data_IF_449200630724
#
_entry.id   IF_449200630724
#
_cell.length_a   1.000
_cell.length_b   1.000
_cell.length_c   1.000
_cell.angle_alpha   90.00
_cell.angle_beta   90.00
_cell.angle_gamma   90.00
#
_symmetry.space_group_name_H-M   'P 1'
#
loop_
_entity.id
_entity.type
_entity.pdbx_description
1 polymer ?
2 non-polymer ?
3 non-polymer ?
4 water ?
#
# COMPACT_ATOMS: atom_id res chain seq x y z
N UNK A 1 -0.05 -2.32 -8.32
CA UNK A 1 -1.45 -2.66 -8.74
C UNK A 1 -2.30 -3.35 -7.68
N UNK A 3 -1.78 -4.89 -4.83
CA UNK A 3 -1.37 -6.16 -4.16
C UNK A 3 -1.62 -6.14 -2.63
N UNK A 4 -1.35 -5.00 -1.99
CA UNK A 4 -1.49 -4.94 -0.52
C UNK A 4 -2.94 -5.02 -0.02
N UNK A 5 -3.87 -4.25 -0.59
CA UNK A 5 -5.28 -4.31 -0.14
C UNK A 5 -5.89 -5.69 -0.48
N UNK A 6 -5.52 -6.24 -1.66
CA UNK A 6 -6.02 -7.54 -2.10
C UNK A 6 -5.66 -8.69 -1.15
N UNK A 7 -4.37 -8.76 -0.82
CA UNK A 7 -3.84 -9.80 0.08
C UNK A 7 -4.42 -9.72 1.47
N UNK A 8 -4.51 -8.51 2.02
CA UNK A 8 -5.12 -8.31 3.36
C UNK A 8 -6.57 -8.78 3.41
N UNK A 9 -7.36 -8.33 2.44
CA UNK A 9 -8.77 -8.67 2.39
C UNK A 9 -8.99 -10.17 2.19
N UNK A 10 -8.17 -10.77 1.32
CA UNK A 10 -8.24 -12.21 1.04
C UNK A 10 -8.03 -13.08 2.28
N UNK A 11 -7.00 -12.73 3.06
CA UNK A 11 -6.67 -13.42 4.29
C UNK A 11 -7.74 -13.22 5.37
N UNK A 12 -8.23 -11.99 5.52
CA UNK A 12 -9.32 -11.72 6.48
C UNK A 12 -10.58 -12.58 6.14
N UNK A 13 -11.00 -12.56 4.87
CA UNK A 13 -12.15 -13.36 4.43
C UNK A 13 -11.92 -14.86 4.64
N UNK A 14 -10.71 -15.38 4.35
CA UNK A 14 -10.41 -16.80 4.60
C UNK A 14 -10.54 -17.15 6.08
N UNK A 15 -10.05 -16.28 6.97
CA UNK A 15 -10.12 -16.55 8.40
C UNK A 15 -11.53 -16.37 8.97
N UNK A 16 -12.31 -15.44 8.43
CA UNK A 16 -13.70 -15.24 8.88
C UNK A 16 -14.61 -16.40 8.43
N UNK A 17 -14.40 -16.85 7.20
CA UNK A 17 -15.18 -17.94 6.61
C UNK A 17 -14.67 -19.34 7.00
N UNK A 18 -13.39 -19.41 7.39
CA UNK A 18 -12.68 -20.66 7.73
C UNK A 18 -12.69 -21.54 6.48
N UNK A 19 -12.21 -20.97 5.38
CA UNK A 19 -12.14 -21.64 4.11
C UNK A 19 -10.86 -21.31 3.38
N UNK A 20 -10.43 -22.28 2.57
CA UNK A 20 -9.27 -22.18 1.70
C UNK A 20 -7.90 -22.13 2.45
N UNK A 21 -6.86 -21.87 1.68
CA UNK A 21 -5.48 -21.87 2.08
C UNK A 21 -4.75 -20.70 1.46
N UNK A 22 -3.48 -20.53 1.85
CA UNK A 22 -2.63 -19.52 1.28
C UNK A 22 -2.39 -19.89 -0.19
N UNK A 23 -2.50 -18.91 -1.08
CA UNK A 23 -2.29 -19.12 -2.52
C UNK A 23 -1.25 -18.21 -3.12
N UNK A 24 -0.56 -17.40 -2.30
CA UNK A 24 0.51 -16.53 -2.76
C UNK A 24 1.41 -16.12 -1.61
N UNK A 25 2.63 -15.72 -1.96
CA UNK A 25 3.56 -15.22 -0.92
C UNK A 25 3.08 -13.89 -0.33
N UNK A 26 2.33 -13.09 -1.09
CA UNK A 26 1.76 -11.83 -0.57
C UNK A 26 0.87 -12.21 0.63
N UNK A 27 -0.01 -13.20 0.43
CA UNK A 27 -0.84 -13.75 1.51
C UNK A 27 0.02 -14.32 2.65
N UNK A 28 1.07 -15.07 2.33
CA UNK A 28 1.96 -15.62 3.35
C UNK A 28 2.57 -14.57 4.28
N UNK A 29 3.12 -13.49 3.70
CA UNK A 29 3.80 -12.46 4.48
C UNK A 29 2.83 -11.69 5.39
N UNK A 30 1.62 -11.43 4.90
CA UNK A 30 0.61 -10.76 5.70
C UNK A 30 0.22 -11.69 6.87
N UNK A 31 -0.02 -12.96 6.54
CA UNK A 31 -0.36 -13.98 7.51
C UNK A 31 0.76 -14.15 8.58
N UNK A 32 2.03 -14.11 8.14
CA UNK A 32 3.22 -14.21 9.00
C UNK A 32 3.24 -13.04 9.98
N UNK A 33 2.89 -11.85 9.49
CA UNK A 33 2.83 -10.67 10.30
C UNK A 33 1.79 -10.81 11.38
N UNK A 34 0.61 -11.29 11.01
CA UNK A 34 -0.47 -11.51 11.96
C UNK A 34 -0.08 -12.52 13.06
N UNK A 35 0.66 -13.56 12.66
CA UNK A 35 1.17 -14.57 13.58
C UNK A 35 2.15 -13.92 14.57
N UNK A 36 3.03 -13.02 14.11
CA UNK A 36 3.95 -12.30 15.02
C UNK A 36 3.15 -11.51 16.03
N UNK A 37 2.15 -10.76 15.55
CA UNK A 37 1.29 -9.96 16.42
C UNK A 37 0.47 -10.79 17.42
N UNK A 38 -0.24 -11.80 16.91
CA UNK A 38 -1.13 -12.63 17.72
C UNK A 38 -0.46 -13.67 18.58
N UNK A 39 0.61 -14.29 18.05
CA UNK A 39 1.30 -15.40 18.76
C UNK A 39 2.72 -15.13 19.27
N UNK A 40 3.34 -14.03 18.86
CA UNK A 40 4.68 -13.70 19.30
C UNK A 40 5.82 -14.53 18.75
N UNK A 41 5.57 -15.20 17.63
CA UNK A 41 6.60 -16.01 16.97
C UNK A 41 7.58 -15.00 16.37
N UNK A 42 8.86 -15.26 16.57
CA UNK A 42 9.94 -14.39 16.12
C UNK A 42 10.28 -14.50 14.64
N UNK A 43 9.42 -13.90 13.82
CA UNK A 43 9.57 -13.80 12.37
C UNK A 43 9.78 -12.32 12.05
N UNK A 44 10.33 -12.03 10.86
CA UNK A 44 10.53 -10.63 10.41
C UNK A 44 10.35 -10.59 8.91
N UNK A 45 10.02 -9.39 8.42
CA UNK A 45 9.77 -9.14 6.99
C UNK A 45 10.94 -9.49 6.05
N UNK A 46 12.16 -9.38 6.55
CA UNK A 46 13.39 -9.64 5.76
C UNK A 46 13.75 -11.12 5.58
N UNK A 48 13.45 -14.83 4.12
CA UNK A 48 13.06 -15.39 2.82
C UNK A 48 11.83 -16.30 3.01
N UNK A 49 11.07 -16.57 1.92
CA UNK A 49 9.82 -17.33 2.07
C UNK A 49 9.85 -18.66 2.84
N UNK A 50 10.72 -19.59 2.44
CA UNK A 50 10.84 -20.89 3.11
C UNK A 50 11.37 -20.73 4.54
N UNK A 51 12.34 -19.83 4.73
CA UNK A 51 12.89 -19.51 6.05
C UNK A 51 11.78 -19.05 7.00
N UNK A 52 10.95 -18.11 6.52
CA UNK A 52 9.84 -17.55 7.27
C UNK A 52 8.88 -18.65 7.69
N UNK A 53 8.50 -19.48 6.71
CA UNK A 53 7.57 -20.59 6.95
C UNK A 53 8.13 -21.62 7.92
N UNK A 54 9.44 -21.94 7.80
CA UNK A 54 10.12 -22.89 8.71
C UNK A 54 10.04 -22.38 10.15
N UNK A 55 10.36 -21.10 10.35
CA UNK A 55 10.30 -20.50 11.70
C UNK A 55 8.86 -20.55 12.26
N UNK A 56 7.85 -20.22 11.44
CA UNK A 56 6.46 -20.29 11.88
C UNK A 56 6.07 -21.74 12.23
N UNK A 57 6.46 -22.68 11.35
CA UNK A 57 6.13 -24.11 11.55
C UNK A 57 6.84 -24.79 12.73
N UNK A 58 7.97 -24.22 13.21
CA UNK A 58 8.61 -24.71 14.44
C UNK A 58 7.71 -24.49 15.66
N UNK A 59 6.78 -23.52 15.61
CA UNK A 59 5.92 -23.16 16.77
C UNK A 59 4.40 -23.03 16.67
N UNK A 60 3.87 -22.85 15.46
CA UNK A 60 2.40 -22.70 15.24
C UNK A 60 1.50 -23.80 15.83
N UNK A 61 2.00 -25.03 15.85
CA UNK A 61 1.23 -26.17 16.37
C UNK A 61 1.14 -26.24 17.92
N UNK A 62 1.91 -25.39 18.62
CA UNK A 62 1.93 -25.26 20.10
C UNK A 62 1.12 -24.04 20.60
N UNK A 63 0.66 -23.20 19.68
CA UNK A 63 -0.12 -22.03 19.96
C UNK A 63 -1.56 -22.39 20.35
N UNK A 64 -2.11 -21.65 21.32
CA UNK A 64 -3.48 -21.81 21.77
C UNK A 64 -4.19 -20.58 21.20
N UNK A 65 -4.99 -20.74 20.10
CA UNK A 65 -5.64 -19.59 19.49
C UNK A 65 -6.73 -18.96 20.36
N UNK A 66 -6.81 -17.64 20.32
CA UNK A 66 -7.80 -16.89 21.10
C UNK A 66 -9.20 -16.93 20.54
N UNK A 67 -9.34 -17.27 19.26
CA UNK A 67 -10.65 -17.29 18.59
C UNK A 67 -10.54 -18.10 17.30
N UNK A 68 -11.65 -18.24 16.58
CA UNK A 68 -11.70 -19.03 15.34
C UNK A 68 -10.79 -18.47 14.21
N UNK A 69 -10.58 -17.17 14.18
CA UNK A 69 -9.75 -16.54 13.13
C UNK A 69 -8.27 -16.88 13.35
N UNK A 70 -7.82 -16.83 14.62
CA UNK A 70 -6.46 -17.20 14.95
C UNK A 70 -6.26 -18.69 14.73
N UNK A 71 -7.29 -19.49 15.00
CA UNK A 71 -7.22 -20.93 14.76
C UNK A 71 -7.04 -21.16 13.26
N UNK A 72 -7.70 -20.34 12.42
CA UNK A 72 -7.54 -20.49 10.97
C UNK A 72 -6.13 -20.05 10.52
N UNK A 73 -5.51 -19.07 11.18
CA UNK A 73 -4.13 -18.68 10.87
C UNK A 73 -3.20 -19.89 10.98
N UNK A 74 -3.44 -20.76 11.96
CA UNK A 74 -2.64 -21.98 12.18
C UNK A 74 -2.83 -22.91 10.97
N UNK A 75 -4.06 -23.04 10.50
CA UNK A 75 -4.34 -23.83 9.30
C UNK A 75 -3.62 -23.26 8.08
N UNK A 76 -3.71 -21.95 7.88
CA UNK A 76 -3.02 -21.31 6.74
C UNK A 76 -1.51 -21.53 6.74
N UNK A 77 -0.88 -21.31 7.90
CA UNK A 77 0.57 -21.44 8.03
C UNK A 77 1.10 -22.87 8.04
N UNK A 78 0.25 -23.86 8.33
CA UNK A 78 0.72 -25.25 8.30
C UNK A 78 0.61 -25.93 6.95
N UNK A 79 0.04 -25.26 5.92
CA UNK A 79 -0.27 -25.88 4.63
C UNK A 79 0.03 -25.01 3.40
N UNK A 80 1.32 -24.72 3.16
CA UNK A 80 1.71 -23.87 2.01
C UNK A 80 3.11 -24.18 1.47
N UNK A 81 3.25 -24.19 0.13
CA UNK A 81 4.53 -24.38 -0.56
C UNK A 81 4.85 -23.02 -1.21
N UNK A 82 5.72 -22.18 -0.59
CA UNK A 82 6.01 -20.87 -1.16
C UNK A 82 6.84 -20.86 -2.41
N UNK A 83 6.71 -19.78 -3.19
CA UNK A 83 7.55 -19.58 -4.37
C UNK A 83 8.64 -18.63 -3.89
N UNK A 84 9.47 -18.15 -4.80
CA UNK A 84 10.57 -17.23 -4.44
C UNK A 84 10.20 -15.73 -4.34
N UNK A 85 8.92 -15.36 -4.32
CA UNK A 85 8.54 -13.95 -4.23
C UNK A 85 8.82 -13.34 -2.84
N UNK A 86 9.69 -12.34 -2.81
CA UNK A 86 10.06 -11.64 -1.60
C UNK A 86 10.45 -10.23 -2.02
N UNK A 87 9.46 -9.54 -2.53
CA UNK A 87 9.63 -8.17 -3.06
C UNK A 87 9.23 -7.14 -2.03
N UNK A 88 9.21 -5.88 -2.46
CA UNK A 88 8.81 -4.73 -1.64
C UNK A 88 7.39 -4.85 -1.05
N UNK A 89 6.48 -5.50 -1.77
CA UNK A 89 5.08 -5.70 -1.34
C UNK A 89 4.96 -6.82 -0.31
N UNK A 90 5.76 -7.87 -0.41
CA UNK A 90 5.75 -8.93 0.62
C UNK A 90 6.23 -8.29 1.98
N UNK A 91 7.26 -7.44 1.90
CA UNK A 91 7.78 -6.75 3.10
C UNK A 91 6.72 -5.86 3.75
N UNK A 92 6.03 -5.04 2.93
CA UNK A 92 5.00 -4.15 3.45
C UNK A 92 3.85 -4.94 4.03
N UNK A 93 3.43 -6.01 3.35
CA UNK A 93 2.38 -6.89 3.86
C UNK A 93 2.73 -7.51 5.22
N UNK A 94 4.00 -7.89 5.41
CA UNK A 94 4.45 -8.41 6.72
C UNK A 94 4.24 -7.29 7.76
N UNK A 95 4.70 -6.07 7.44
CA UNK A 95 4.56 -4.95 8.39
C UNK A 95 3.08 -4.61 8.67
N UNK A 97 0.63 -6.81 8.64
CA UNK A 97 0.12 -7.86 9.52
C UNK A 97 0.56 -7.69 10.96
N UNK A 98 1.85 -7.44 11.17
CA UNK A 98 2.37 -7.27 12.53
C UNK A 98 1.81 -6.04 13.27
N UNK A 99 1.48 -4.98 12.53
CA UNK A 99 0.95 -3.74 13.12
C UNK A 99 -0.55 -3.57 12.87
N UNK A 100 -1.26 -4.65 12.49
CA UNK A 100 -2.69 -4.56 12.17
C UNK A 100 -3.54 -3.89 13.27
N UNK A 101 -4.12 -2.73 12.93
CA UNK A 101 -4.94 -1.96 13.88
C UNK A 101 -6.43 -2.24 13.76
N UNK A 102 -6.86 -2.92 12.70
CA UNK A 102 -8.28 -3.26 12.47
C UNK A 102 -8.33 -4.75 12.15
N UNK A 103 -7.84 -5.57 13.09
CA UNK A 103 -7.75 -7.01 12.85
C UNK A 103 -9.11 -7.64 12.56
N UNK A 104 -9.13 -8.43 11.48
CA UNK A 104 -10.32 -9.13 10.98
C UNK A 104 -11.45 -8.23 10.44
N UNK A 105 -11.16 -6.97 10.14
CA UNK A 105 -12.15 -6.04 9.62
C UNK A 105 -11.84 -5.77 8.17
N UNK A 106 -12.69 -6.21 7.25
CA UNK A 106 -12.50 -5.92 5.81
C UNK A 106 -12.74 -4.43 5.56
N UNK A 107 -12.19 -3.93 4.47
CA UNK A 107 -12.34 -2.52 4.07
C UNK A 107 -13.57 -2.37 3.15
N UNK B 3 -12.41 -3.43 -27.83
CA UNK B 3 -11.94 -4.70 -27.28
C UNK B 3 -12.05 -4.86 -25.76
N UNK B 4 -11.67 -3.82 -25.01
CA UNK B 4 -11.70 -3.89 -23.52
C UNK B 4 -13.11 -3.86 -22.91
N UNK B 5 -13.99 -3.00 -23.44
CA UNK B 5 -15.40 -2.92 -22.98
C UNK B 5 -16.13 -4.25 -23.31
N UNK B 6 -15.91 -4.78 -24.53
CA UNK B 6 -16.51 -6.05 -25.00
C UNK B 6 -16.09 -7.24 -24.14
N UNK B 7 -14.80 -7.33 -23.90
CA UNK B 7 -14.24 -8.44 -23.11
C UNK B 7 -14.75 -8.40 -21.67
N UNK B 8 -14.73 -7.23 -21.04
CA UNK B 8 -15.23 -7.10 -19.68
C UNK B 8 -16.73 -7.49 -19.55
N UNK B 9 -17.56 -6.94 -20.43
CA UNK B 9 -19.01 -7.22 -20.40
C UNK B 9 -19.29 -8.70 -20.62
N UNK B 10 -18.59 -9.31 -21.58
CA UNK B 10 -18.73 -10.73 -21.89
C UNK B 10 -18.42 -11.62 -20.69
N UNK B 11 -17.29 -11.37 -20.02
CA UNK B 11 -16.94 -12.14 -18.81
C UNK B 11 -17.94 -11.97 -17.67
N UNK B 12 -18.40 -10.74 -17.44
CA UNK B 12 -19.44 -10.48 -16.41
C UNK B 12 -20.72 -11.28 -16.71
N UNK B 13 -21.18 -11.23 -17.95
CA UNK B 13 -22.40 -11.97 -18.36
C UNK B 13 -22.24 -13.47 -18.28
N UNK B 14 -21.07 -13.98 -18.63
CA UNK B 14 -20.76 -15.42 -18.55
C UNK B 14 -20.76 -15.87 -17.10
N UNK B 15 -20.17 -15.07 -16.20
CA UNK B 15 -20.14 -15.39 -14.77
C UNK B 15 -21.53 -15.23 -14.12
N UNK B 16 -22.30 -14.23 -14.55
CA UNK B 16 -23.66 -14.02 -14.02
C UNK B 16 -24.61 -15.14 -14.43
N UNK B 17 -24.51 -15.59 -15.68
CA UNK B 17 -25.35 -16.66 -16.22
C UNK B 17 -24.78 -18.07 -16.13
N UNK B 18 -23.52 -18.20 -15.72
CA UNK B 18 -22.78 -19.46 -15.68
C UNK B 18 -22.93 -20.22 -17.02
N UNK B 19 -22.53 -19.53 -18.09
CA UNK B 19 -22.56 -20.06 -19.44
C UNK B 19 -21.29 -19.73 -20.19
N UNK B 20 -20.96 -20.62 -21.10
CA UNK B 20 -19.82 -20.50 -22.00
C UNK B 20 -18.43 -20.58 -21.33
N UNK B 21 -17.42 -20.29 -22.14
CA UNK B 21 -16.02 -20.38 -21.76
C UNK B 21 -15.26 -19.24 -22.37
N UNK B 22 -13.98 -19.14 -22.00
CA UNK B 22 -13.11 -18.11 -22.55
C UNK B 22 -12.93 -18.33 -24.05
N UNK B 23 -13.11 -17.27 -24.84
CA UNK B 23 -12.96 -17.33 -26.30
C UNK B 23 -11.85 -16.43 -26.82
N UNK B 24 -11.13 -15.74 -25.92
CA UNK B 24 -10.03 -14.87 -26.37
C UNK B 24 -9.06 -14.60 -25.25
N UNK B 25 -7.86 -14.16 -25.64
CA UNK B 25 -6.88 -13.76 -24.62
C UNK B 25 -7.29 -12.47 -23.93
N UNK B 26 -8.14 -11.64 -24.55
CA UNK B 26 -8.66 -10.41 -23.95
C UNK B 26 -9.51 -10.83 -22.77
N UNK B 27 -10.39 -11.81 -22.99
CA UNK B 27 -11.21 -12.41 -21.92
C UNK B 27 -10.32 -13.07 -20.82
N UNK B 28 -9.26 -13.81 -21.22
CA UNK B 28 -8.36 -14.47 -20.26
C UNK B 28 -7.73 -13.48 -19.30
N UNK B 29 -7.12 -12.43 -19.85
CA UNK B 29 -6.43 -11.42 -19.03
C UNK B 29 -7.38 -10.68 -18.06
N UNK B 30 -8.60 -10.33 -18.48
CA UNK B 30 -9.58 -9.68 -17.58
C UNK B 30 -9.94 -10.66 -16.47
N UNK B 31 -10.22 -11.90 -16.86
CA UNK B 31 -10.59 -12.96 -15.93
C UNK B 31 -9.47 -13.25 -14.90
N UNK B 32 -8.21 -13.26 -15.37
CA UNK B 32 -7.02 -13.44 -14.50
C UNK B 32 -6.91 -12.28 -13.50
N UNK B 33 -7.14 -11.04 -13.94
CA UNK B 33 -7.12 -9.90 -13.05
C UNK B 33 -8.19 -10.02 -11.97
N UNK B 34 -9.39 -10.44 -12.35
CA UNK B 34 -10.48 -10.68 -11.36
C UNK B 34 -10.07 -11.78 -10.37
N UNK B 35 -9.43 -12.84 -10.87
CA UNK B 35 -8.91 -13.94 -10.03
C UNK B 35 -7.87 -13.41 -9.02
N UNK B 36 -6.98 -12.51 -9.45
CA UNK B 36 -6.03 -11.89 -8.51
C UNK B 36 -6.81 -11.12 -7.42
N UNK B 37 -7.72 -10.26 -7.86
CA UNK B 37 -8.51 -9.47 -6.92
C UNK B 37 -9.34 -10.31 -5.94
N UNK B 38 -10.09 -11.27 -6.45
CA UNK B 38 -10.96 -12.10 -5.63
C UNK B 38 -10.31 -13.18 -4.78
N UNK B 39 -9.25 -13.77 -5.34
CA UNK B 39 -8.57 -14.92 -4.71
C UNK B 39 -7.18 -14.67 -4.16
N UNK B 40 -6.54 -13.56 -4.51
CA UNK B 40 -5.19 -13.23 -4.06
C UNK B 40 -4.05 -14.00 -4.71
N UNK B 41 -4.29 -14.61 -5.87
CA UNK B 41 -3.26 -15.35 -6.59
C UNK B 41 -2.30 -14.30 -7.20
N UNK B 42 -0.99 -14.58 -7.13
CA UNK B 42 0.07 -13.69 -7.65
C UNK B 42 0.34 -13.77 -9.15
N UNK B 43 -0.71 -13.52 -9.92
CA UNK B 43 -0.63 -13.24 -11.32
C UNK B 43 -0.36 -11.76 -11.57
N UNK B 44 0.19 -11.44 -12.74
CA UNK B 44 0.42 -10.04 -13.09
C UNK B 44 0.22 -9.87 -14.58
N UNK B 45 -0.11 -8.64 -14.97
CA UNK B 45 -0.42 -8.25 -16.38
C UNK B 45 0.69 -8.52 -17.38
N UNK B 46 1.95 -8.47 -16.90
CA UNK B 46 3.14 -8.71 -17.68
C UNK B 46 3.50 -10.19 -17.94
N UNK B 48 3.22 -13.86 -19.67
CA UNK B 48 2.81 -14.35 -21.00
C UNK B 48 1.57 -15.24 -20.79
N UNK B 49 0.79 -15.51 -21.87
CA UNK B 49 -0.49 -16.23 -21.64
C UNK B 49 -0.48 -17.59 -20.94
N UNK B 50 0.39 -18.48 -21.37
CA UNK B 50 0.50 -19.82 -20.71
C UNK B 50 1.03 -19.69 -19.29
N UNK B 51 2.02 -18.82 -19.11
CA UNK B 51 2.62 -18.51 -17.81
C UNK B 51 1.53 -18.07 -16.84
N UNK B 52 0.68 -17.16 -17.31
CA UNK B 52 -0.45 -16.62 -16.56
C UNK B 52 -1.38 -17.74 -16.12
N UNK B 53 -1.80 -18.55 -17.08
CA UNK B 53 -2.68 -19.66 -16.82
C UNK B 53 -2.00 -20.74 -15.88
N UNK B 54 -0.69 -20.97 -16.04
CA UNK B 54 0.04 -21.95 -15.21
C UNK B 54 0.08 -21.50 -13.72
N UNK B 55 0.25 -20.19 -13.47
CA UNK B 55 0.22 -19.64 -12.09
C UNK B 55 -1.19 -19.80 -11.52
N UNK B 56 -2.23 -19.48 -12.31
CA UNK B 56 -3.62 -19.65 -11.87
C UNK B 56 -3.94 -21.10 -11.56
N UNK B 57 -3.57 -22.01 -12.47
CA UNK B 57 -3.84 -23.45 -12.30
C UNK B 57 -3.09 -24.10 -11.11
N UNK B 58 -1.95 -23.52 -10.67
CA UNK B 58 -1.25 -23.98 -9.47
C UNK B 58 -2.11 -23.80 -8.18
N UNK B 59 -3.06 -22.86 -8.20
CA UNK B 59 -3.88 -22.53 -7.02
C UNK B 59 -5.39 -22.50 -7.13
N UNK B 60 -5.99 -22.30 -8.31
CA UNK B 60 -7.47 -22.23 -8.41
C UNK B 60 -8.24 -23.48 -7.87
N UNK B 61 -7.57 -24.63 -7.81
CA UNK B 61 -8.13 -25.87 -7.24
C UNK B 61 -8.42 -25.73 -5.72
N UNK B 62 -7.59 -24.93 -5.04
CA UNK B 62 -7.71 -24.66 -3.60
C UNK B 62 -8.53 -23.40 -3.20
N UNK B 63 -8.90 -22.54 -4.16
CA UNK B 63 -9.69 -21.34 -3.82
C UNK B 63 -11.13 -21.76 -3.49
N UNK B 64 -11.74 -21.00 -2.59
CA UNK B 64 -13.09 -21.19 -2.11
C UNK B 64 -13.86 -19.96 -2.63
N UNK B 65 -14.66 -20.09 -3.71
CA UNK B 65 -15.37 -18.90 -4.22
C UNK B 65 -16.47 -18.42 -3.28
N UNK B 66 -16.60 -17.11 -3.15
CA UNK B 66 -17.61 -16.48 -2.28
C UNK B 66 -19.03 -16.50 -2.86
N UNK B 67 -19.16 -16.72 -4.18
CA UNK B 67 -20.46 -16.72 -4.84
C UNK B 67 -20.37 -17.45 -6.17
N UNK B 68 -21.51 -17.60 -6.84
CA UNK B 68 -21.61 -18.27 -8.14
C UNK B 68 -20.75 -17.63 -9.23
N UNK B 69 -20.59 -16.31 -9.19
CA UNK B 69 -19.79 -15.57 -10.17
C UNK B 69 -18.31 -15.94 -10.01
N UNK B 70 -17.79 -15.86 -8.79
CA UNK B 70 -16.40 -16.26 -8.51
C UNK B 70 -16.18 -17.73 -8.87
N UNK B 71 -17.17 -18.57 -8.58
CA UNK B 71 -17.07 -19.98 -8.93
C UNK B 71 -16.95 -20.16 -10.45
N UNK B 72 -17.65 -19.32 -11.24
CA UNK B 72 -17.54 -19.43 -12.68
C UNK B 72 -16.16 -18.98 -13.17
N UNK B 73 -15.50 -18.03 -12.48
CA UNK B 73 -14.11 -17.65 -12.86
C UNK B 73 -13.22 -18.87 -12.86
N UNK B 74 -13.43 -19.77 -11.91
CA UNK B 74 -12.68 -21.04 -11.80
C UNK B 74 -12.94 -21.92 -13.04
N UNK B 75 -14.20 -21.99 -13.46
CA UNK B 75 -14.56 -22.74 -14.68
C UNK B 75 -13.89 -22.12 -15.88
N UNK B 76 -13.96 -20.80 -15.99
CA UNK B 76 -13.34 -20.09 -17.10
C UNK B 76 -11.80 -20.34 -17.17
N UNK B 77 -11.14 -20.20 -16.03
CA UNK B 77 -9.67 -20.35 -15.97
C UNK B 77 -9.15 -21.77 -16.04
N UNK B 78 -9.97 -22.76 -15.69
CA UNK B 78 -9.56 -24.16 -15.79
C UNK B 78 -9.69 -24.83 -17.14
N UNK B 79 -10.27 -24.13 -18.14
CA UNK B 79 -10.61 -24.70 -19.44
C UNK B 79 -10.39 -23.77 -20.63
N UNK B 80 -9.13 -23.40 -20.87
CA UNK B 80 -8.79 -22.50 -21.98
C UNK B 80 -7.39 -22.76 -22.48
N UNK B 81 -7.23 -22.86 -23.80
CA UNK B 81 -5.94 -23.04 -24.46
C UNK B 81 -5.63 -21.65 -25.06
N UNK B 82 -4.70 -20.88 -24.47
CA UNK B 82 -4.50 -19.54 -25.05
C UNK B 82 -3.71 -19.47 -26.34
N UNK B 83 -3.85 -18.35 -27.04
CA UNK B 83 -3.04 -18.13 -28.22
C UNK B 83 -1.90 -17.28 -27.64
N UNK B 84 -1.05 -16.70 -28.48
CA UNK B 84 0.08 -15.91 -27.96
C UNK B 84 -0.19 -14.40 -27.84
N UNK B 85 -1.45 -13.96 -27.92
CA UNK B 85 -1.76 -12.55 -27.85
C UNK B 85 -1.52 -12.01 -26.44
N UNK B 86 -0.68 -11.00 -26.35
CA UNK B 86 -0.32 -10.34 -25.12
C UNK B 86 0.14 -8.94 -25.49
N UNK B 87 -0.83 -8.14 -25.93
CA UNK B 87 -0.65 -6.77 -26.38
C UNK B 87 -1.06 -5.79 -25.26
N UNK B 88 -1.01 -4.48 -25.56
CA UNK B 88 -1.42 -3.45 -24.59
C UNK B 88 -2.85 -3.58 -24.05
N UNK B 89 -3.75 -4.09 -24.89
CA UNK B 89 -5.15 -4.26 -24.53
C UNK B 89 -5.30 -5.39 -23.48
N UNK B 90 -4.56 -6.50 -23.66
CA UNK B 90 -4.60 -7.62 -22.70
C UNK B 90 -4.05 -7.13 -21.35
N UNK B 91 -2.97 -6.32 -21.36
CA UNK B 91 -2.37 -5.75 -20.13
C UNK B 91 -3.40 -4.87 -19.41
N UNK B 92 -4.02 -3.96 -20.15
CA UNK B 92 -5.07 -3.08 -19.58
C UNK B 92 -6.24 -3.88 -19.00
N UNK B 93 -6.72 -4.87 -19.74
CA UNK B 93 -7.79 -5.77 -19.26
C UNK B 93 -7.40 -6.46 -17.96
N UNK B 94 -6.12 -6.87 -17.83
CA UNK B 94 -5.65 -7.48 -16.56
C UNK B 94 -5.79 -6.46 -15.45
N UNK B 95 -5.29 -5.26 -15.68
CA UNK B 95 -5.37 -4.20 -14.66
C UNK B 95 -6.82 -3.84 -14.31
N UNK B 97 -9.42 -5.89 -14.35
CA UNK B 97 -9.91 -6.95 -13.45
C UNK B 97 -9.36 -6.84 -12.04
N UNK B 98 -8.06 -6.62 -11.97
CA UNK B 98 -7.28 -6.44 -10.75
C UNK B 98 -7.80 -5.34 -9.85
N UNK B 99 -8.18 -4.24 -10.46
CA UNK B 99 -8.71 -3.06 -9.77
C UNK B 99 -10.20 -2.83 -10.06
N UNK B 100 -10.98 -3.89 -10.33
CA UNK B 100 -12.39 -3.73 -10.69
C UNK B 100 -13.23 -3.07 -9.56
N UNK B 101 -13.77 -1.89 -9.83
CA UNK B 101 -14.58 -1.15 -8.84
C UNK B 101 -16.10 -1.36 -8.96
N UNK B 102 -16.55 -2.05 -10.02
CA UNK B 102 -17.98 -2.33 -10.26
C UNK B 102 -18.07 -3.81 -10.66
N UNK B 103 -17.62 -4.66 -9.75
CA UNK B 103 -17.56 -6.12 -10.01
C UNK B 103 -18.95 -6.70 -10.29
N UNK B 104 -19.06 -7.40 -11.41
CA UNK B 104 -20.29 -8.07 -11.92
C UNK B 104 -21.42 -7.12 -12.34
N UNK B 105 -21.09 -5.84 -12.56
CA UNK B 105 -22.04 -4.81 -12.92
C UNK B 105 -21.82 -4.36 -14.33
N UNK B 106 -22.81 -4.51 -15.20
CA UNK B 106 -22.70 -4.02 -16.58
C UNK B 106 -23.49 -2.70 -16.53
N UNK B 107 -22.83 -1.57 -16.76
CA UNK B 107 -23.46 -0.25 -16.77
C UNK B 107 -24.02 -0.01 -18.17
N UNK B 108 -25.30 0.37 -18.23
CA UNK B 108 -26.01 0.64 -19.47
C UNK B 108 -26.10 2.15 -19.74
N UNK B 109 -26.26 2.94 -18.68
CA UNK B 109 -26.35 4.41 -18.71
C UNK B 109 -25.62 5.01 -17.51
N UNK C 1 -14.17 22.85 -11.29
CA UNK C 1 -14.85 22.29 -12.52
C UNK C 1 -14.48 20.86 -12.89
N UNK C 3 -12.48 19.38 -14.95
CA UNK C 3 -11.07 18.96 -15.05
C UNK C 3 -10.55 18.44 -13.69
N UNK C 4 -11.13 18.87 -12.56
CA UNK C 4 -10.71 18.37 -11.22
C UNK C 4 -10.96 16.84 -11.10
N UNK C 5 -12.13 16.38 -11.56
CA UNK C 5 -12.46 14.95 -11.53
C UNK C 5 -11.57 14.16 -12.50
N UNK C 6 -11.39 14.70 -13.71
CA UNK C 6 -10.58 14.07 -14.74
C UNK C 6 -9.10 13.95 -14.33
N UNK C 7 -8.55 15.04 -13.77
CA UNK C 7 -7.15 15.02 -13.36
C UNK C 7 -6.92 14.01 -12.21
N UNK C 8 -7.88 13.93 -11.27
CA UNK C 8 -7.84 12.98 -10.15
C UNK C 8 -7.87 11.52 -10.68
N UNK C 9 -8.87 11.22 -11.50
CA UNK C 9 -9.01 9.89 -12.08
C UNK C 9 -7.79 9.46 -12.89
N UNK C 10 -7.23 10.40 -13.66
CA UNK C 10 -6.06 10.15 -14.51
C UNK C 10 -4.83 9.74 -13.69
N UNK C 11 -4.56 10.47 -12.61
CA UNK C 11 -3.43 10.17 -11.72
C UNK C 11 -3.63 8.82 -11.04
N UNK C 12 -4.85 8.56 -10.58
CA UNK C 12 -5.19 7.27 -9.96
C UNK C 12 -4.94 6.10 -10.94
N UNK C 13 -5.43 6.25 -12.18
CA UNK C 13 -5.24 5.23 -13.20
C UNK C 13 -3.75 5.03 -13.55
N UNK C 14 -3.00 6.11 -13.67
CA UNK C 14 -1.55 6.03 -13.97
C UNK C 14 -0.76 5.31 -12.86
N UNK C 15 -1.08 5.60 -11.59
CA UNK C 15 -0.42 4.93 -10.45
C UNK C 15 -0.86 3.45 -10.33
N UNK C 16 -2.13 3.17 -10.56
CA UNK C 16 -2.65 1.78 -10.56
C UNK C 16 -2.01 0.94 -11.66
N UNK C 17 -1.85 1.52 -12.84
CA UNK C 17 -1.26 0.86 -14.01
C UNK C 17 0.27 0.96 -14.09
N UNK C 18 0.87 1.93 -13.40
CA UNK C 18 2.30 2.21 -13.42
C UNK C 18 2.71 2.54 -14.86
N UNK C 19 1.93 3.43 -15.49
CA UNK C 19 2.19 3.86 -16.87
C UNK C 19 1.92 5.33 -17.01
N UNK C 20 2.51 5.88 -18.06
CA UNK C 20 2.37 7.26 -18.46
C UNK C 20 3.08 8.30 -17.56
N UNK C 21 2.86 9.57 -17.90
CA UNK C 21 3.51 10.69 -17.27
C UNK C 21 2.55 11.80 -16.94
N UNK C 22 3.05 12.79 -16.21
CA UNK C 22 2.27 13.97 -15.87
C UNK C 22 2.11 14.76 -17.17
N UNK C 23 0.89 15.13 -17.50
CA UNK C 23 0.56 15.90 -18.74
C UNK C 23 -0.07 17.28 -18.48
N UNK C 24 -0.17 17.71 -17.22
CA UNK C 24 -0.77 19.00 -16.89
C UNK C 24 -0.43 19.42 -15.50
N UNK C 25 -0.57 20.73 -15.26
CA UNK C 25 -0.37 21.28 -13.91
C UNK C 25 -1.52 20.81 -13.00
N UNK C 26 -2.71 20.56 -13.56
CA UNK C 26 -3.85 19.99 -12.79
C UNK C 26 -3.40 18.66 -12.17
N UNK C 27 -2.78 17.79 -12.98
CA UNK C 27 -2.21 16.51 -12.50
C UNK C 27 -1.08 16.78 -11.50
N UNK C 28 -0.19 17.73 -11.80
CA UNK C 28 0.91 18.06 -10.87
C UNK C 28 0.42 18.38 -9.46
N UNK C 29 -0.56 19.27 -9.39
CA UNK C 29 -1.10 19.72 -8.08
C UNK C 29 -1.84 18.61 -7.29
N UNK C 30 -2.59 17.76 -7.97
CA UNK C 30 -3.24 16.62 -7.30
C UNK C 30 -2.18 15.65 -6.76
N UNK C 31 -1.15 15.38 -7.58
CA UNK C 31 -0.04 14.47 -7.23
C UNK C 31 0.74 15.03 -6.02
N UNK C 32 1.01 16.33 -6.07
CA UNK C 32 1.69 17.07 -5.00
C UNK C 32 0.92 16.93 -3.69
N UNK C 33 -0.41 17.10 -3.76
CA UNK C 33 -1.34 16.97 -2.63
C UNK C 33 -1.25 15.57 -2.03
N UNK C 34 -1.36 14.54 -2.89
CA UNK C 34 -1.21 13.14 -2.44
C UNK C 34 0.16 12.86 -1.84
N UNK C 35 1.22 13.43 -2.42
CA UNK C 35 2.58 13.31 -1.95
C UNK C 35 2.69 13.88 -0.53
N UNK C 36 2.04 15.02 -0.28
CA UNK C 36 2.02 15.62 1.08
C UNK C 36 1.35 14.66 2.08
N UNK C 37 0.15 14.20 1.73
CA UNK C 37 -0.63 13.29 2.56
C UNK C 37 0.11 12.00 2.85
N UNK C 38 0.67 11.38 1.81
CA UNK C 38 1.40 10.11 1.98
C UNK C 38 2.83 10.17 2.54
N UNK C 39 3.58 11.21 2.19
CA UNK C 39 4.98 11.33 2.58
C UNK C 39 5.38 12.45 3.56
N UNK C 40 4.46 13.34 3.92
CA UNK C 40 4.76 14.41 4.89
C UNK C 40 5.68 15.53 4.40
N UNK C 41 5.73 15.69 3.07
CA UNK C 41 6.52 16.72 2.41
C UNK C 41 5.73 18.04 2.55
N UNK C 42 6.44 19.10 2.92
CA UNK C 42 5.83 20.41 3.19
C UNK C 42 5.65 21.24 1.96
N UNK C 43 4.57 20.91 1.25
CA UNK C 43 4.13 21.62 0.07
C UNK C 43 2.74 22.20 0.41
N UNK C 44 2.31 23.18 -0.37
CA UNK C 44 1.04 23.86 -0.20
C UNK C 44 0.46 24.26 -1.54
N UNK C 45 -0.88 24.38 -1.55
CA UNK C 45 -1.66 24.71 -2.74
C UNK C 45 -1.33 26.09 -3.29
N UNK C 46 -0.91 26.99 -2.40
CA UNK C 46 -0.52 28.35 -2.80
C UNK C 46 0.87 28.47 -3.45
N UNK C 48 3.73 28.27 -6.26
CA UNK C 48 3.75 28.40 -7.73
C UNK C 48 4.28 27.07 -8.31
N UNK C 49 3.98 26.77 -9.60
CA UNK C 49 4.36 25.45 -10.17
C UNK C 49 5.81 25.03 -10.04
N UNK C 50 6.75 25.92 -10.33
CA UNK C 50 8.18 25.57 -10.22
C UNK C 50 8.62 25.35 -8.77
N UNK C 51 8.15 26.19 -7.85
CA UNK C 51 8.41 26.08 -6.42
C UNK C 51 7.91 24.74 -5.89
N UNK C 52 6.66 24.45 -6.26
CA UNK C 52 6.01 23.23 -5.87
C UNK C 52 6.80 22.00 -6.26
N UNK C 53 7.17 21.91 -7.54
CA UNK C 53 7.93 20.78 -8.06
C UNK C 53 9.33 20.71 -7.41
N UNK C 54 9.97 21.88 -7.19
CA UNK C 54 11.31 21.94 -6.55
C UNK C 54 11.30 21.32 -5.14
N UNK C 55 10.32 21.73 -4.32
CA UNK C 55 10.16 21.25 -2.95
C UNK C 55 9.88 19.74 -2.98
N UNK C 56 9.05 19.27 -3.91
CA UNK C 56 8.79 17.83 -4.04
C UNK C 56 10.05 17.06 -4.42
N UNK C 57 10.74 17.53 -5.45
CA UNK C 57 11.98 16.89 -5.95
C UNK C 57 13.16 16.91 -4.97
N UNK C 58 13.15 17.87 -4.04
CA UNK C 58 14.16 17.96 -3.00
C UNK C 58 14.09 16.74 -2.06
N UNK C 59 12.91 16.13 -1.93
CA UNK C 59 12.70 14.98 -1.02
C UNK C 59 12.13 13.69 -1.52
N UNK C 60 11.45 13.67 -2.67
CA UNK C 60 10.80 12.41 -3.18
C UNK C 60 11.64 11.16 -3.32
N UNK C 61 12.94 11.31 -3.62
CA UNK C 61 13.85 10.13 -3.73
C UNK C 61 14.13 9.47 -2.37
N UNK C 62 13.93 10.20 -1.27
CA UNK C 62 14.13 9.68 0.10
C UNK C 62 12.88 9.09 0.77
N UNK C 63 11.70 9.21 0.14
CA UNK C 63 10.47 8.68 0.75
C UNK C 63 10.44 7.16 0.57
N UNK C 64 9.72 6.50 1.47
CA UNK C 64 9.51 5.05 1.45
C UNK C 64 8.03 4.90 1.12
N UNK C 65 7.69 4.45 -0.12
CA UNK C 65 6.27 4.30 -0.43
C UNK C 65 5.69 3.07 0.25
N UNK C 66 4.44 3.19 0.70
CA UNK C 66 3.71 2.09 1.34
C UNK C 66 3.20 1.07 0.34
N UNK C 67 3.14 1.38 -0.96
CA UNK C 67 2.65 0.45 -1.98
C UNK C 67 3.13 0.84 -3.40
N UNK C 68 2.69 0.08 -4.39
CA UNK C 68 3.04 0.29 -5.80
C UNK C 68 2.52 1.63 -6.35
N UNK C 69 1.36 2.07 -5.84
CA UNK C 69 0.70 3.31 -6.24
C UNK C 69 1.49 4.52 -5.76
N UNK C 70 1.88 4.49 -4.48
CA UNK C 70 2.73 5.53 -3.89
C UNK C 70 4.10 5.57 -4.56
N UNK C 71 4.64 4.42 -4.94
CA UNK C 71 5.90 4.37 -5.65
C UNK C 71 5.78 5.04 -7.02
N UNK C 72 4.63 4.90 -7.72
CA UNK C 72 4.49 5.52 -9.02
C UNK C 72 4.32 7.04 -8.87
N UNK C 73 3.79 7.54 -7.75
CA UNK C 73 3.75 9.02 -7.53
C UNK C 73 5.14 9.63 -7.57
N UNK C 74 6.11 8.91 -7.01
CA UNK C 74 7.52 9.31 -7.01
C UNK C 74 8.06 9.35 -8.44
N UNK C 75 7.71 8.33 -9.24
CA UNK C 75 8.13 8.25 -10.64
C UNK C 75 7.57 9.45 -11.44
N UNK C 76 6.27 9.72 -11.26
CA UNK C 76 5.58 10.86 -11.92
C UNK C 76 6.21 12.22 -11.61
N UNK C 77 6.57 12.41 -10.34
CA UNK C 77 7.20 13.66 -9.88
C UNK C 77 8.67 13.84 -10.30
N UNK C 78 9.27 12.80 -10.87
CA UNK C 78 10.64 12.86 -11.38
C UNK C 78 10.77 13.31 -12.82
N UNK C 79 9.66 13.42 -13.56
CA UNK C 79 9.68 13.80 -14.97
C UNK C 79 8.52 14.70 -15.43
N UNK C 80 8.64 16.00 -15.16
CA UNK C 80 7.62 16.96 -15.58
C UNK C 80 8.14 18.41 -15.68
N UNK C 81 7.78 19.11 -16.76
CA UNK C 81 8.12 20.52 -17.01
C UNK C 81 6.84 21.28 -16.77
N UNK C 82 6.68 21.97 -15.61
CA UNK C 82 5.43 22.70 -15.42
C UNK C 82 5.28 23.92 -16.32
N UNK C 83 4.03 24.32 -16.54
CA UNK C 83 3.70 25.53 -17.27
C UNK C 83 3.30 26.52 -16.18
N UNK C 84 2.85 27.70 -16.58
CA UNK C 84 2.42 28.75 -15.61
C UNK C 84 1.05 28.57 -14.93
N UNK C 85 0.28 27.52 -15.26
CA UNK C 85 -1.06 27.37 -14.70
C UNK C 85 -1.08 27.19 -13.17
N UNK C 86 -1.73 28.14 -12.50
CA UNK C 86 -1.89 28.11 -11.04
C UNK C 86 -3.23 28.78 -10.75
N UNK C 87 -4.25 28.19 -11.37
CA UNK C 87 -5.62 28.72 -11.30
C UNK C 87 -6.34 28.06 -10.13
N UNK C 88 -7.61 28.42 -9.95
CA UNK C 88 -8.38 27.83 -8.86
C UNK C 88 -8.54 26.33 -8.89
N UNK C 89 -8.56 25.73 -10.08
CA UNK C 89 -8.66 24.28 -10.21
C UNK C 89 -7.36 23.58 -9.75
N UNK C 90 -6.20 24.18 -10.00
CA UNK C 90 -4.94 23.60 -9.49
C UNK C 90 -4.99 23.62 -7.97
N UNK C 91 -5.48 24.73 -7.39
CA UNK C 91 -5.58 24.86 -5.93
C UNK C 91 -6.55 23.80 -5.36
N UNK C 92 -7.69 23.65 -6.00
CA UNK C 92 -8.70 22.66 -5.59
C UNK C 92 -8.11 21.25 -5.64
N UNK C 93 -7.44 20.90 -6.73
CA UNK C 93 -6.81 19.60 -6.87
C UNK C 93 -5.78 19.31 -5.79
N UNK C 94 -4.98 20.33 -5.41
CA UNK C 94 -4.00 20.16 -4.33
C UNK C 94 -4.71 19.77 -3.04
N UNK C 95 -5.76 20.51 -2.71
CA UNK C 95 -6.56 20.25 -1.51
C UNK C 95 -7.20 18.86 -1.54
N UNK C 97 -5.99 16.19 -3.08
CA UNK C 97 -4.95 15.22 -2.83
C UNK C 97 -4.56 15.15 -1.37
N UNK C 98 -4.36 16.31 -0.73
CA UNK C 98 -3.94 16.32 0.70
C UNK C 98 -5.00 15.83 1.70
N UNK C 99 -6.27 15.85 1.28
CA UNK C 99 -7.40 15.39 2.08
C UNK C 99 -8.11 14.18 1.43
N UNK C 100 -7.42 13.43 0.54
CA UNK C 100 -8.04 12.33 -0.21
C UNK C 100 -8.68 11.24 0.68
N UNK C 101 -10.01 11.11 0.61
CA UNK C 101 -10.77 10.13 1.42
C UNK C 101 -10.99 8.78 0.74
N UNK C 102 -10.76 8.70 -0.57
CA UNK C 102 -10.95 7.48 -1.35
C UNK C 102 -9.69 7.26 -2.17
N UNK C 103 -8.56 7.14 -1.46
CA UNK C 103 -7.26 6.99 -2.12
C UNK C 103 -7.22 5.78 -3.07
N UNK C 104 -6.73 6.03 -4.29
CA UNK C 104 -6.62 5.04 -5.38
C UNK C 104 -7.94 4.39 -5.88
N UNK C 105 -9.06 5.07 -5.63
CA UNK C 105 -10.40 4.62 -5.98
C UNK C 105 -10.85 5.59 -7.07
N UNK C 106 -10.90 5.13 -8.31
CA UNK C 106 -11.28 5.99 -9.45
C UNK C 106 -12.72 6.51 -9.34
N UNK C 107 -13.67 5.65 -8.96
CA UNK C 107 -15.09 6.01 -8.82
C UNK C 107 -15.40 6.43 -7.39
N UNK C 108 -16.01 7.61 -7.21
CA UNK C 108 -16.41 8.14 -5.87
C UNK C 108 -17.81 8.76 -5.95
N UNK D 1 1.80 25.16 5.60
CA UNK D 1 0.90 24.52 6.62
C UNK D 1 0.78 23.04 6.34
N UNK D 3 -1.88 19.58 7.77
CA UNK D 3 -2.88 18.95 8.63
C UNK D 3 -2.00 18.07 9.49
N UNK D 4 -2.00 18.34 10.79
CA UNK D 4 -1.09 17.69 11.77
C UNK D 4 -1.12 16.14 11.81
N UNK D 5 -2.27 15.52 11.49
CA UNK D 5 -2.36 14.05 11.42
C UNK D 5 -1.41 13.46 10.36
N UNK D 6 -1.16 14.20 9.29
CA UNK D 6 -0.25 13.78 8.21
C UNK D 6 1.18 13.55 8.72
N UNK D 7 1.70 14.50 9.52
CA UNK D 7 3.06 14.40 10.04
C UNK D 7 3.12 13.28 11.10
N UNK D 8 2.09 13.21 11.97
CA UNK D 8 2.03 12.17 13.01
C UNK D 8 2.04 10.77 12.41
N UNK D 9 1.14 10.53 11.47
CA UNK D 9 1.07 9.23 10.87
C UNK D 9 2.32 8.91 10.03
N UNK D 10 2.91 9.90 9.36
CA UNK D 10 4.13 9.66 8.55
C UNK D 10 5.29 9.14 9.42
N UNK D 11 5.51 9.80 10.54
CA UNK D 11 6.52 9.39 11.52
C UNK D 11 6.26 7.99 12.15
N UNK D 12 5.01 7.74 12.50
CA UNK D 12 4.59 6.44 13.07
C UNK D 12 4.92 5.33 12.06
N UNK D 13 4.51 5.51 10.81
CA UNK D 13 4.80 4.51 9.79
C UNK D 13 6.27 4.36 9.53
N UNK D 14 7.05 5.45 9.54
CA UNK D 14 8.52 5.35 9.35
C UNK D 14 9.21 4.56 10.48
N UNK D 15 8.82 4.80 11.73
CA UNK D 15 9.36 4.07 12.89
C UNK D 15 8.93 2.59 12.92
N UNK D 16 7.70 2.30 12.50
CA UNK D 16 7.17 0.93 12.46
C UNK D 16 7.85 0.06 11.38
N UNK D 17 8.04 0.65 10.21
CA UNK D 17 8.68 0.03 9.04
C UNK D 17 10.19 0.17 9.05
N UNK D 18 10.71 1.08 9.88
CA UNK D 18 12.14 1.38 10.00
C UNK D 18 12.64 1.72 8.60
N UNK D 19 11.98 2.71 7.99
CA UNK D 19 12.27 3.19 6.66
C UNK D 19 12.22 4.69 6.59
N UNK D 20 13.01 5.22 5.66
CA UNK D 20 13.07 6.63 5.32
C UNK D 20 13.71 7.56 6.37
N UNK D 21 13.60 8.84 6.08
CA UNK D 21 14.19 9.90 6.86
C UNK D 21 13.20 11.05 7.00
N UNK D 22 13.56 11.99 7.86
CA UNK D 22 12.75 13.19 8.04
C UNK D 22 12.81 13.98 6.73
N UNK D 23 11.64 14.43 6.26
CA UNK D 23 11.51 15.25 5.05
C UNK D 23 10.86 16.63 5.26
N UNK D 24 10.42 16.95 6.48
CA UNK D 24 9.85 18.26 6.73
C UNK D 24 10.01 18.61 8.18
N UNK D 25 9.93 19.91 8.45
CA UNK D 25 9.97 20.36 9.86
C UNK D 25 8.75 19.90 10.64
N UNK D 26 7.61 19.70 9.98
CA UNK D 26 6.42 19.16 10.66
C UNK D 26 6.77 17.79 11.32
N UNK D 27 7.43 16.92 10.54
CA UNK D 27 7.90 15.62 11.00
C UNK D 27 8.96 15.77 12.09
N UNK D 28 9.87 16.73 11.91
CA UNK D 28 10.92 16.99 12.91
C UNK D 28 10.32 17.35 14.27
N UNK D 29 9.35 18.25 14.30
CA UNK D 29 8.74 18.70 15.59
C UNK D 29 7.96 17.59 16.32
N UNK D 30 7.24 16.77 15.56
CA UNK D 30 6.52 15.64 16.16
C UNK D 30 7.55 14.65 16.75
N UNK D 31 8.57 14.32 15.96
CA UNK D 31 9.64 13.43 16.37
C UNK D 31 10.36 13.96 17.63
N UNK D 32 10.64 15.26 17.65
CA UNK D 32 11.25 15.95 18.83
C UNK D 32 10.36 15.79 20.08
N UNK D 33 9.04 15.99 19.93
CA UNK D 33 8.11 15.82 21.03
C UNK D 33 8.15 14.40 21.60
N UNK D 34 8.12 13.40 20.71
CA UNK D 34 8.23 11.97 21.09
C UNK D 34 9.58 11.68 21.77
N UNK D 35 10.64 12.30 21.30
CA UNK D 35 11.99 12.17 21.91
C UNK D 35 11.95 12.66 23.38
N UNK D 36 11.19 13.73 23.64
CA UNK D 36 11.02 14.25 24.99
C UNK D 36 10.20 13.28 25.87
N UNK D 37 9.09 12.76 25.33
CA UNK D 37 8.23 11.81 26.03
C UNK D 37 9.00 10.53 26.35
N UNK D 38 9.69 10.01 25.34
CA UNK D 38 10.41 8.73 25.46
C UNK D 38 11.75 8.76 26.18
N UNK D 39 12.54 9.82 25.98
CA UNK D 39 13.90 9.93 26.56
C UNK D 39 14.14 11.07 27.56
N UNK D 40 13.22 12.03 27.64
CA UNK D 40 13.38 13.19 28.53
C UNK D 40 14.38 14.25 28.07
N UNK D 41 14.76 14.25 26.79
CA UNK D 41 15.71 15.27 26.24
C UNK D 41 14.99 16.63 26.38
N UNK D 42 15.71 17.60 26.94
CA UNK D 42 15.22 18.95 27.26
C UNK D 42 15.00 19.87 26.06
N UNK D 43 13.90 19.61 25.37
CA UNK D 43 13.51 20.38 24.21
C UNK D 43 12.10 20.91 24.45
N UNK D 44 11.75 21.96 23.72
CA UNK D 44 10.45 22.60 23.83
C UNK D 44 10.01 23.07 22.46
N UNK D 45 8.68 23.20 22.33
CA UNK D 45 8.03 23.56 21.05
C UNK D 45 8.40 24.93 20.54
N UNK D 46 8.73 25.86 21.44
CA UNK D 46 9.14 27.22 21.07
C UNK D 46 10.58 27.33 20.55
N UNK D 48 13.60 27.20 17.98
CA UNK D 48 13.72 27.31 16.53
C UNK D 48 14.27 25.99 15.97
N UNK D 49 14.03 25.69 14.67
CA UNK D 49 14.44 24.39 14.08
C UNK D 49 15.89 23.98 14.32
N UNK D 50 16.82 24.90 14.10
CA UNK D 50 18.25 24.61 14.28
C UNK D 50 18.62 24.34 15.74
N UNK D 51 18.08 25.15 16.67
CA UNK D 51 18.28 24.95 18.12
C UNK D 51 17.70 23.61 18.56
N UNK D 52 16.46 23.33 18.13
CA UNK D 52 15.81 22.06 18.45
C UNK D 52 16.66 20.86 18.01
N UNK D 53 17.13 20.88 16.75
CA UNK D 53 17.93 19.76 16.25
C UNK D 53 19.29 19.67 16.99
N UNK D 54 19.97 20.80 17.21
CA UNK D 54 21.25 20.85 17.96
C UNK D 54 21.13 20.22 19.34
N UNK D 55 20.07 20.59 20.06
CA UNK D 55 19.78 20.06 21.41
C UNK D 55 19.51 18.55 21.38
N UNK D 56 18.71 18.09 20.40
CA UNK D 56 18.43 16.66 20.28
C UNK D 56 19.70 15.87 19.97
N UNK D 57 20.47 16.37 19.01
CA UNK D 57 21.70 15.72 18.55
C UNK D 57 22.83 15.66 19.57
N UNK D 58 22.80 16.58 20.53
CA UNK D 58 23.78 16.61 21.62
C UNK D 58 23.58 15.42 22.58
N UNK D 59 22.35 14.89 22.64
CA UNK D 59 21.93 13.86 23.60
C UNK D 59 21.34 12.55 23.11
N UNK D 60 21.29 12.32 21.80
CA UNK D 60 20.67 11.08 21.26
C UNK D 60 21.53 9.86 21.05
N UNK D 61 22.79 10.09 20.65
CA UNK D 61 23.76 9.01 20.35
C UNK D 61 24.08 8.03 21.49
N UNK D 62 23.87 8.44 22.73
CA UNK D 62 24.10 7.60 23.92
C UNK D 62 22.86 7.08 24.64
N UNK D 63 21.64 7.38 24.16
CA UNK D 63 20.36 6.91 24.79
C UNK D 63 20.23 5.39 24.76
N UNK D 64 20.55 4.81 23.61
CA UNK D 64 20.54 3.35 23.38
C UNK D 64 19.26 2.62 23.84
N UNK D 65 18.10 2.95 23.25
CA UNK D 65 16.86 2.31 23.60
C UNK D 65 16.81 0.92 22.99
N UNK D 66 16.11 -0.01 23.63
CA UNK D 66 15.94 -1.39 23.14
C UNK D 66 14.79 -1.41 22.13
N UNK D 67 13.74 -0.63 22.40
CA UNK D 67 12.56 -0.49 21.55
C UNK D 67 12.99 -0.08 20.13
N UNK D 68 12.58 -0.88 19.13
CA UNK D 68 12.93 -0.61 17.72
C UNK D 68 12.38 0.68 17.14
N UNK D 69 11.17 1.06 17.57
CA UNK D 69 10.53 2.30 17.12
C UNK D 69 11.28 3.50 17.70
N UNK D 70 11.68 3.41 18.97
CA UNK D 70 12.49 4.44 19.64
C UNK D 70 13.87 4.55 18.99
N UNK D 71 14.48 3.40 18.68
CA UNK D 71 15.75 3.40 17.95
C UNK D 71 15.60 4.11 16.63
N UNK D 72 14.47 3.90 15.93
CA UNK D 72 14.28 4.57 14.66
C UNK D 72 14.08 6.08 14.88
N UNK D 73 13.41 6.51 15.97
CA UNK D 73 13.29 7.95 16.27
C UNK D 73 14.66 8.60 16.33
N UNK D 74 15.58 7.93 17.03
CA UNK D 74 16.98 8.39 17.16
C UNK D 74 17.67 8.47 15.81
N UNK D 75 17.46 7.45 14.97
CA UNK D 75 18.00 7.40 13.62
C UNK D 75 17.45 8.58 12.81
N UNK D 76 16.13 8.82 12.91
CA UNK D 76 15.53 9.97 12.22
C UNK D 76 16.17 11.30 12.67
N UNK D 77 16.37 11.47 13.97
CA UNK D 77 16.95 12.72 14.52
C UNK D 77 18.44 12.95 14.21
N UNK D 78 19.18 11.92 13.86
CA UNK D 78 20.60 12.10 13.50
C UNK D 78 20.88 12.38 12.04
N UNK D 79 19.83 12.51 11.20
CA UNK D 79 19.99 12.66 9.74
C UNK D 79 19.01 13.66 9.09
N UNK D 80 19.13 14.95 9.43
CA UNK D 80 18.22 15.97 8.86
C UNK D 80 18.78 17.42 8.85
N UNK D 81 18.47 18.15 7.78
CA UNK D 81 18.87 19.54 7.58
C UNK D 81 17.54 20.28 7.57
N UNK D 82 17.17 20.95 8.69
CA UNK D 82 15.88 21.63 8.72
C UNK D 82 15.84 22.90 7.93
N UNK D 83 14.63 23.30 7.55
CA UNK D 83 14.42 24.59 6.87
C UNK D 83 13.92 25.54 7.96
N UNK D 84 13.45 26.67 7.52
CA UNK D 84 12.95 27.73 8.39
C UNK D 84 11.62 27.47 9.06
N UNK D 85 10.84 26.48 8.61
CA UNK D 85 9.49 26.28 9.14
C UNK D 85 9.32 26.01 10.65
N UNK D 86 8.61 26.95 11.30
CA UNK D 86 8.30 26.92 12.73
C UNK D 86 6.97 27.63 12.98
N UNK D 87 5.96 27.15 12.29
CA UNK D 87 4.62 27.73 12.38
C UNK D 87 3.86 27.09 13.54
N UNK D 88 2.61 27.51 13.73
CA UNK D 88 1.78 26.94 14.79
C UNK D 88 1.55 25.43 14.71
N UNK D 89 1.57 24.87 13.49
CA UNK D 89 1.40 23.44 13.30
C UNK D 89 2.65 22.70 13.76
N UNK D 90 3.84 23.24 13.53
CA UNK D 90 5.06 22.59 14.06
C UNK D 90 4.99 22.60 15.61
N UNK D 91 4.53 23.71 16.20
CA UNK D 91 4.38 23.82 17.67
C UNK D 91 3.40 22.79 18.20
N UNK D 92 2.25 22.67 17.55
CA UNK D 92 1.24 21.69 17.94
C UNK D 92 1.74 20.26 17.78
N UNK D 93 2.47 19.99 16.70
CA UNK D 93 3.06 18.67 16.47
C UNK D 93 4.01 18.31 17.60
N UNK D 94 4.79 19.27 18.11
CA UNK D 94 5.68 19.00 19.25
C UNK D 94 4.87 18.59 20.45
N UNK D 95 3.83 19.36 20.74
CA UNK D 95 2.92 19.09 21.85
C UNK D 95 2.23 17.73 21.70
N UNK D 97 3.51 15.12 20.10
CA UNK D 97 4.53 14.12 20.38
C UNK D 97 4.83 13.99 21.87
N UNK D 98 4.98 15.10 22.60
CA UNK D 98 5.29 14.98 24.05
C UNK D 98 4.13 14.42 24.90
N UNK D 99 2.88 14.62 24.46
CA UNK D 99 1.69 14.13 25.18
C UNK D 99 1.02 12.91 24.54
N UNK D 100 1.64 12.34 23.52
CA UNK D 100 1.10 11.21 22.73
C UNK D 100 0.50 10.10 23.56
N UNK D 101 -0.84 9.97 23.50
CA UNK D 101 -1.56 8.95 24.27
C UNK D 101 -1.76 7.61 23.55
N UNK D 102 -1.46 7.54 22.25
CA UNK D 102 -1.62 6.33 21.45
C UNK D 102 -0.36 6.16 20.62
N UNK D 103 0.75 6.05 21.33
CA UNK D 103 2.04 5.94 20.68
C UNK D 103 2.11 4.74 19.72
N UNK D 104 2.63 5.02 18.52
CA UNK D 104 2.82 4.09 17.40
C UNK D 104 1.52 3.51 16.82
N UNK D 105 0.37 4.15 17.08
CA UNK D 105 -0.94 3.72 16.56
C UNK D 105 -1.32 4.75 15.49
N UNK D 106 -1.34 4.36 14.23
CA UNK D 106 -1.71 5.26 13.14
C UNK D 106 -3.16 5.74 13.26
N UNK D 107 -4.10 4.81 13.50
CA UNK D 107 -5.54 5.08 13.68
C UNK D 107 -5.88 5.10 15.16
N UNK D 108 -6.67 6.09 15.58
CA UNK D 108 -7.07 6.31 16.99
C UNK D 108 -8.47 6.93 17.08
#
# INVERSE_FOLDING_TARGET
GXITSIARQSIILKCLRQKSVLVSNYELYYTAGLAKKCFGIAVDADXEPKQLLEELQKHIDKVSPADEQEKYLIHLLGNYEPDDTHDEQTVELFHXGETEEHIWQVSIT
GXITSIARQSIILKCLRQKSVLVSNYELYYTAGLAKKCFGIAVDADXEPKQLLEELQKHIDKVSPADEQEKYLIHLLGNYEPDDTHDEQTVELFHXGETEEHIWQVSIT
GXITSIARQSIILKCLRQKSVLVSNYELYYTAGLAKKCFGIAVDADXEPKQLLEELQKHIDKVSPADEQEKYLIHLLGNYEPDDTHDEQTVELFHXGETEEHIWQVSIT
GXITSIARQSIILKCLRQKSVLVSNYELYYTAGLAKKCFGIAVDADXEPKQLLEELQKHIDKVSPADEQEKYLIHLLGNYEPDDTHDEQTVELFHXGETEEHIWQVSIT
#
